data_IF_626046368118
#
_entry.id   IF_626046368118
#
_cell.length_a   1.000
_cell.length_b   1.000
_cell.length_c   1.000
_cell.angle_alpha   90.00
_cell.angle_beta   90.00
_cell.angle_gamma   90.00
#
_symmetry.space_group_name_H-M   'P 1'
#
loop_
_entity.id
_entity.type
_entity.pdbx_description
1 polymer ?
#
# COMPACT_ATOMS: atom_id res chain seq x y z
N UNK A 1 -33.62 32.84 -52.46
CA UNK A 1 -32.94 32.74 -51.09
C UNK A 1 -32.07 32.14 -50.58
N UNK A 2 -31.25 33.00 -50.34
CA UNK A 2 -30.24 31.88 -49.22
C UNK A 2 -29.85 32.52 -48.07
N UNK A 3 -29.90 32.32 -46.96
CA UNK A 3 -29.74 32.69 -45.66
C UNK A 3 -28.12 32.44 -45.43
N UNK A 4 -27.39 33.92 -45.43
CA UNK A 4 -26.06 33.65 -44.94
C UNK A 4 -26.07 33.77 -43.56
N UNK A 5 -25.28 32.70 -42.91
CA UNK A 5 -25.12 32.75 -41.00
C UNK A 5 -24.31 33.77 -40.86
N UNK A 6 -24.35 34.68 -40.25
CA UNK A 6 -23.15 35.32 -39.80
C UNK A 6 -22.64 34.37 -38.57
N UNK A 7 -21.20 34.13 -38.80
CA UNK A 7 -20.67 33.62 -37.95
C UNK A 7 -19.99 34.63 -37.19
N UNK A 8 -20.26 34.54 -35.78
CA UNK A 8 -19.79 35.57 -34.48
C UNK A 8 -18.26 35.59 -34.31
N UNK A 9 -17.73 36.87 -35.15
CA UNK A 9 -16.01 36.82 -34.76
C UNK A 9 -15.38 37.09 -33.56
N UNK A 10 -16.41 36.48 -32.60
CA UNK A 10 -15.76 36.12 -31.15
C UNK A 10 -15.08 34.83 -30.71
N UNK A 11 -16.17 34.16 -31.45
CA UNK A 11 -15.58 32.49 -31.73
C UNK A 11 -14.17 31.99 -32.24
N UNK A 12 -14.08 32.69 -33.19
CA UNK A 12 -12.40 32.93 -33.83
C UNK A 12 -11.36 33.58 -33.03
N UNK A 13 -11.44 34.30 -32.79
CA UNK A 13 -10.45 34.98 -31.15
C UNK A 13 -10.30 34.17 -29.75
N UNK A 14 -11.15 33.55 -29.33
CA UNK A 14 -10.95 32.62 -28.53
C UNK A 14 -9.98 31.32 -28.61
N UNK A 15 -9.80 30.69 -29.89
CA UNK A 15 -9.23 29.84 -30.03
C UNK A 15 -7.93 30.11 -30.88
N UNK A 16 -7.64 31.52 -31.14
CA UNK A 16 -6.20 31.63 -31.46
C UNK A 16 -5.84 32.26 -30.20
N UNK A 17 -6.09 32.68 -29.31
CA UNK A 17 -5.89 32.94 -27.73
C UNK A 17 -5.47 31.43 -27.20
N UNK A 18 -6.00 30.50 -27.47
CA UNK A 18 -5.58 29.15 -26.94
C UNK A 18 -4.28 28.63 -27.24
N UNK A 19 -4.18 28.94 -28.55
CA UNK A 19 -3.21 27.97 -28.96
C UNK A 19 -1.46 28.56 -28.52
N UNK A 20 -1.71 30.27 -28.25
CA UNK A 20 -0.47 31.19 -28.21
C UNK A 20 -0.31 30.72 -26.65
N UNK A 21 -0.92 29.95 -25.65
CA UNK A 21 -0.53 29.73 -24.55
C UNK A 21 0.51 28.19 -24.32
N UNK A 22 0.09 27.41 -25.57
CA UNK A 22 0.69 25.70 -25.34
C UNK A 22 1.95 25.75 -25.75
N UNK A 23 2.66 27.04 -26.23
CA UNK A 23 4.04 26.97 -26.43
C UNK A 23 5.10 27.30 -25.10
N UNK A 24 4.86 27.37 -24.52
CA UNK A 24 5.74 27.86 -23.36
C UNK A 24 6.17 26.60 -22.27
N UNK A 25 5.65 25.29 -22.65
CA UNK A 25 5.86 24.23 -21.92
C UNK A 25 6.77 23.52 -22.16
N UNK A 26 7.69 23.20 -23.10
CA UNK A 26 9.10 22.49 -23.59
C UNK A 26 10.29 23.50 -23.74
N UNK A 27 11.27 22.63 -22.86
CA UNK A 27 12.66 23.42 -22.87
C UNK A 27 12.51 24.08 -21.38
N UNK A 28 12.41 23.34 -20.46
CA UNK A 28 13.11 23.12 -19.34
C UNK A 28 14.24 22.20 -19.58
N UNK A 29 15.09 22.53 -20.42
CA UNK A 29 16.65 22.27 -20.22
C UNK A 29 17.35 21.89 -18.89
N UNK A 30 16.86 20.77 -18.36
CA UNK A 30 17.79 20.18 -17.08
C UNK A 30 18.96 20.65 -17.31
N UNK A 31 19.83 21.81 -16.70
CA UNK A 31 20.64 22.18 -16.20
C UNK A 31 21.85 21.40 -15.41
N UNK A 32 22.65 21.60 -16.47
CA UNK A 32 23.95 20.72 -15.72
C UNK A 32 24.57 21.03 -14.66
N UNK A 33 24.28 20.54 -13.19
CA UNK A 33 24.85 21.16 -12.12
C UNK A 33 23.78 21.61 -11.05
N UNK A 34 22.56 20.99 -10.86
CA UNK A 34 22.00 21.01 -9.31
C UNK A 34 22.02 19.42 -9.20
N UNK A 35 22.57 19.10 -8.64
CA UNK A 35 22.59 17.96 -7.35
C UNK A 35 21.40 17.83 -6.95
N UNK A 36 21.22 15.90 -7.50
CA UNK A 36 20.09 15.75 -6.60
C UNK A 36 20.43 15.68 -5.00
N UNK A 37 20.50 16.34 -4.60
CA UNK A 37 20.92 16.42 -2.92
C UNK A 37 19.99 15.78 -2.57
N UNK A 38 19.56 14.59 -2.52
CA UNK A 38 19.79 13.59 -1.05
C UNK A 38 18.88 14.30 -0.27
N UNK A 39 17.82 14.23 -0.33
CA UNK A 39 16.27 15.01 0.54
C UNK A 39 15.83 13.94 1.14
N UNK A 40 15.98 12.71 0.03
CA UNK A 40 15.34 11.49 0.63
C UNK A 40 15.73 10.33 1.98
N UNK A 41 16.33 10.71 2.88
CA UNK A 41 17.25 9.69 3.11
C UNK A 41 16.41 9.25 4.45
N UNK A 42 16.40 10.19 5.14
CA UNK A 42 15.65 10.97 6.35
C UNK A 42 14.11 10.43 7.09
N UNK A 43 13.35 10.69 5.71
CA UNK A 43 11.74 10.50 5.89
C UNK A 43 11.24 9.12 5.47
N UNK A 44 12.52 8.07 4.32
CA UNK A 44 11.79 6.97 3.67
C UNK A 44 12.69 6.05 5.24
N UNK A 45 13.86 6.54 5.83
CA UNK A 45 14.13 5.62 6.81
C UNK A 45 13.35 5.81 7.96
N UNK A 46 12.78 6.60 8.59
CA UNK A 46 11.87 6.97 9.42
C UNK A 46 10.52 6.40 9.45
N UNK A 47 10.05 6.09 7.50
CA UNK A 47 8.79 5.34 7.42
C UNK A 47 9.29 4.21 7.58
N UNK A 48 10.04 3.70 6.64
CA UNK A 48 10.74 2.09 6.81
C UNK A 48 10.38 1.89 7.94
N UNK A 49 11.05 2.49 9.18
CA UNK A 49 11.08 1.76 10.88
C UNK A 49 9.58 1.56 11.28
N UNK A 50 9.01 3.01 10.96
CA UNK A 50 7.03 2.56 11.27
C UNK A 50 6.44 1.39 11.05
N UNK A 51 7.10 0.96 9.91
CA UNK A 51 6.62 -0.18 9.03
C UNK A 51 6.46 -1.45 9.78
N UNK A 52 7.64 -1.45 10.19
CA UNK A 52 7.98 -2.63 11.26
C UNK A 52 6.68 -2.72 12.63
N UNK A 53 6.32 -2.16 12.67
CA UNK A 53 5.21 -1.90 14.04
C UNK A 53 4.08 -2.99 13.91
N UNK A 54 3.60 -2.43 12.82
CA UNK A 54 2.17 -3.29 11.95
C UNK A 54 2.65 -4.10 11.87
N UNK A 55 3.40 -4.64 11.34
CA UNK A 55 4.50 -5.59 10.62
C UNK A 55 4.36 -6.81 11.18
N UNK A 56 4.94 -6.61 12.44
CA UNK A 56 5.49 -7.64 13.89
C UNK A 56 3.87 -7.82 14.32
N UNK A 57 2.94 -6.32 14.14
CA UNK A 57 1.47 -7.22 15.00
C UNK A 57 0.95 -8.25 13.88
N UNK A 58 0.83 -7.95 12.60
CA UNK A 58 0.57 -9.02 11.74
C UNK A 58 1.13 -10.50 12.33
N UNK A 59 2.34 -10.65 12.07
CA UNK A 59 3.02 -11.55 12.69
C UNK A 59 2.07 -12.27 13.68
N UNK A 60 2.18 -11.55 14.92
CA UNK A 60 1.30 -11.70 16.04
C UNK A 60 0.05 -12.22 16.19
N UNK A 61 -0.73 -11.73 15.10
CA UNK A 61 -1.80 -12.57 14.39
C UNK A 61 -2.03 -13.68 14.04
N UNK A 62 -0.60 -13.49 12.92
CA UNK A 62 -0.34 -14.96 12.89
C UNK A 62 -0.30 -16.49 13.73
N UNK A 63 0.44 -15.89 14.48
CA UNK A 63 0.52 -16.53 15.77
C UNK A 63 -0.78 -17.19 16.62
N UNK A 64 -1.74 -16.24 17.11
CA UNK A 64 -2.71 -15.97 17.46
C UNK A 64 -3.57 -16.90 16.75
N UNK A 65 -3.94 -16.93 15.36
CA UNK A 65 -4.96 -17.86 14.64
C UNK A 65 -4.10 -18.77 14.40
N UNK A 66 -3.25 -19.14 14.20
CA UNK A 66 -2.69 -20.40 14.31
C UNK A 66 -2.87 -21.67 15.73
N UNK A 67 -2.28 -20.80 17.05
CA UNK A 67 -2.98 -21.32 18.31
C UNK A 67 -4.70 -21.25 18.77
N UNK A 68 -5.40 -20.32 18.30
CA UNK A 68 -6.89 -20.44 17.85
C UNK A 68 -6.96 -22.10 17.18
N UNK A 69 -6.42 -21.80 15.81
CA UNK A 69 -7.35 -23.05 15.36
C UNK A 69 -6.75 -24.67 15.62
N UNK A 70 -5.82 -24.60 16.30
CA UNK A 70 -5.08 -25.82 16.93
C UNK A 70 -5.64 -26.08 18.52
N UNK A 71 -6.74 -25.19 18.88
CA UNK A 71 -7.19 -24.90 20.03
C UNK A 71 -8.98 -25.93 20.36
N UNK A 72 -8.79 -26.41 21.49
CA UNK A 72 -10.32 -27.40 21.83
C UNK A 72 -11.06 -26.79 22.16
N UNK A 73 -10.63 -25.00 22.47
CA UNK A 73 -12.28 -24.09 23.06
C UNK A 73 -13.35 -24.30 22.77
N UNK A 74 -14.33 -24.19 23.46
CA UNK A 74 -15.45 -24.07 23.37
C UNK A 74 -15.94 -23.03 22.26
N UNK A 75 -16.69 -23.45 21.09
CA UNK A 75 -17.03 -22.77 19.85
C UNK A 75 -17.31 -21.15 19.98
N UNK A 76 -17.83 -20.91 20.58
CA UNK A 76 -18.21 -19.14 20.87
C UNK A 76 -16.91 -18.53 21.60
N UNK A 77 -16.29 -19.26 21.82
CA UNK A 77 -14.64 -18.34 22.85
C UNK A 77 -13.93 -18.24 21.39
N UNK A 78 -13.93 -19.38 20.76
CA UNK A 78 -12.93 -19.99 19.15
C UNK A 78 -13.45 -18.89 18.30
N UNK A 79 -14.80 -18.78 18.29
CA UNK A 79 -15.25 -17.64 17.38
C UNK A 79 -14.97 -16.25 17.65
N UNK A 80 -15.28 -15.97 18.99
CA UNK A 80 -14.87 -14.36 19.41
C UNK A 80 -12.88 -14.49 19.05
N UNK A 81 -12.15 -14.91 19.51
CA UNK A 81 -10.58 -15.26 19.13
C UNK A 81 -10.90 -15.00 17.49
N UNK A 82 -11.36 -15.53 16.85
CA UNK A 82 -10.70 -16.01 15.50
C UNK A 82 -11.47 -14.43 14.61
N UNK A 83 -12.76 -13.67 15.29
CA UNK A 83 -13.06 -12.59 15.19
C UNK A 83 -12.20 -11.60 15.15
N UNK A 84 -11.61 -11.19 16.33
CA UNK A 84 -10.72 -10.51 17.15
C UNK A 84 -9.66 -10.73 15.88
N UNK A 85 -8.63 -11.66 16.05
CA UNK A 85 -7.79 -11.87 14.94
C UNK A 85 -7.58 -10.98 13.63
N UNK A 86 -8.82 -11.70 13.38
CA UNK A 86 -9.00 -11.09 11.53
C UNK A 86 -9.46 -9.73 11.85
N UNK A 87 -10.05 -8.94 12.89
CA UNK A 87 -10.28 -7.85 12.81
C UNK A 87 -8.87 -6.52 12.53
N UNK A 88 -7.98 -7.26 14.56
CA UNK A 88 -6.92 -7.06 14.40
C UNK A 88 -5.70 -7.05 12.81
N UNK A 89 -5.78 -7.70 12.10
CA UNK A 89 -5.19 -7.72 10.57
C UNK A 89 -5.46 -6.91 10.01
N UNK A 90 -6.94 -6.44 9.72
CA UNK A 90 -6.94 -5.69 8.85
C UNK A 90 -6.74 -4.26 9.29
N UNK A 91 -6.91 -3.82 10.44
CA UNK A 91 -6.13 -2.76 11.27
C UNK A 91 -4.57 -2.81 10.82
N UNK A 92 -3.98 -3.63 11.09
CA UNK A 92 -2.93 -3.74 10.55
C UNK A 92 -2.35 -3.57 9.30
N UNK A 93 -2.92 -4.04 8.35
CA UNK A 93 -2.92 -4.15 6.92
C UNK A 93 -3.17 -2.35 6.41
N UNK A 94 -4.05 -2.05 6.81
CA UNK A 94 -4.75 -0.87 6.80
C UNK A 94 -3.84 0.41 7.36
N UNK A 95 -2.77 0.21 8.30
CA UNK A 95 -1.84 1.25 8.76
C UNK A 95 -0.73 0.83 8.04
N UNK A 96 -0.44 -0.38 7.80
CA UNK A 96 0.81 -0.63 6.00
C UNK A 96 0.30 -0.07 4.81
N UNK A 97 -0.53 0.16 4.63
CA UNK A 97 -1.36 0.61 3.36
C UNK A 97 -1.01 2.31 3.21
N UNK A 98 -1.40 3.11 4.51
CA UNK A 98 -1.25 4.29 4.75
C UNK A 98 0.28 4.43 4.72
N UNK A 99 1.04 3.69 5.03
CA UNK A 99 2.59 4.34 5.59
C UNK A 99 3.19 4.18 4.11
N UNK A 100 2.73 3.07 3.54
CA UNK A 100 3.12 2.90 1.44
C UNK A 100 2.21 4.33 1.20
N UNK A 101 1.25 4.79 1.09
CA UNK A 101 0.88 6.01 0.57
C UNK A 101 1.76 7.53 1.29
N UNK A 102 1.72 7.27 2.49
CA UNK A 102 3.00 8.15 2.87
C UNK A 102 4.70 8.04 2.47
N UNK A 103 4.48 7.15 1.75
CA UNK A 103 6.54 6.67 1.18
C UNK A 103 5.95 7.14 -0.18
N UNK A 104 5.04 6.48 -0.94
CA UNK A 104 4.93 7.37 -2.38
C UNK A 104 4.70 8.78 -2.42
N UNK A 105 4.39 9.66 -1.31
CA UNK A 105 4.07 11.00 -1.00
C UNK A 105 5.38 11.57 -0.80
N UNK A 106 6.22 10.51 -0.74
CA UNK A 106 7.99 10.97 0.37
C UNK A 106 9.29 10.66 -1.14
N UNK A 107 8.60 10.11 -2.35
CA UNK A 107 9.43 9.78 -3.23
C UNK A 107 10.01 8.54 -2.99
N UNK A 108 9.94 7.60 -1.73
CA UNK A 108 10.26 6.29 -1.38
C UNK A 108 9.53 5.30 -2.39
N UNK A 109 10.46 5.35 -3.44
CA UNK A 109 9.64 4.65 -4.45
C UNK A 109 9.98 3.54 -4.70
N UNK A 110 11.65 2.92 -3.88
CA UNK A 110 12.23 1.10 -3.51
C UNK A 110 11.30 0.76 -2.51
N UNK A 111 10.93 1.47 -1.58
CA UNK A 111 10.06 1.16 -0.33
C UNK A 111 8.96 0.62 -1.11
N UNK A 112 8.34 1.26 -1.63
CA UNK A 112 6.74 1.35 -2.32
C UNK A 112 6.95 -0.05 -3.09
N UNK A 113 7.65 0.28 -4.19
CA UNK A 113 8.02 -1.43 -5.07
C UNK A 113 8.03 -2.25 -4.41
N UNK A 114 8.61 -2.44 -3.26
CA UNK A 114 8.61 -3.75 -2.47
C UNK A 114 7.78 -4.23 -1.63
N UNK A 115 7.40 -3.27 -1.32
CA UNK A 115 6.28 -3.23 -0.37
C UNK A 115 4.55 -3.58 -1.09
N UNK A 116 4.51 -2.69 -1.90
CA UNK A 116 3.31 -2.67 -2.31
C UNK A 116 2.35 -3.76 -2.29
N UNK A 117 2.86 -4.66 -3.41
CA UNK A 117 2.44 -6.27 -3.50
C UNK A 117 1.60 -6.72 -2.55
N UNK A 118 2.83 -7.38 -1.34
CA UNK A 118 2.53 -8.25 -0.15
C UNK A 118 1.66 -7.49 0.53
N UNK A 119 1.69 -6.21 0.97
CA UNK A 119 0.31 -5.30 1.62
C UNK A 119 -0.70 -5.71 1.04
N UNK A 120 -0.99 -5.29 -0.20
CA UNK A 120 -2.37 -5.59 -0.79
C UNK A 120 -3.01 -7.21 -1.05
N UNK A 121 -1.93 -7.75 -1.17
CA UNK A 121 -1.98 -9.80 -0.63
C UNK A 121 -2.33 -9.71 0.64
N UNK A 122 -2.08 -9.37 1.50
CA UNK A 122 -2.10 -9.22 3.24
C UNK A 122 -3.89 -8.52 3.42
N UNK A 123 -3.78 -7.87 2.63
CA UNK A 123 -5.01 -7.07 2.84
C UNK A 123 -6.38 -8.30 1.90
N UNK A 124 -6.47 -8.98 0.87
CA UNK A 124 -6.50 -10.02 0.15
C UNK A 124 -7.13 -11.06 0.92
N UNK A 125 -6.27 -11.71 1.74
CA UNK A 125 -5.95 -12.44 2.70
C UNK A 125 -7.02 -12.77 3.41
N UNK A 126 -7.20 -11.09 4.58
CA UNK A 126 -7.67 -10.68 5.13
C UNK A 126 -9.36 -10.76 4.58
N UNK A 127 -9.49 -10.32 3.99
CA UNK A 127 -11.26 -10.30 2.97
C UNK A 127 -11.53 -11.50 3.06
N UNK A 128 -10.48 -12.86 2.51
CA UNK A 128 -10.81 -14.20 2.52
C UNK A 128 -11.51 -14.73 3.36
N UNK A 129 -10.48 -14.22 4.62
CA UNK A 129 -10.25 -15.08 6.11
C UNK A 129 -11.36 -14.40 6.58
N UNK A 130 -11.67 -13.15 6.56
CA UNK A 130 -13.60 -12.76 6.83
C UNK A 130 -14.72 -13.10 6.02
N UNK A 131 -14.60 -13.69 5.14
CA UNK A 131 -15.82 -15.33 4.04
C UNK A 131 -15.56 -16.33 4.32
N UNK A 132 -14.42 -16.55 4.88
CA UNK A 132 -14.33 -18.02 5.51
C UNK A 132 -14.85 -18.05 6.52
N UNK A 133 -15.06 -17.20 7.82
CA UNK A 133 -15.79 -17.07 9.40
C UNK A 133 -16.92 -17.50 9.27
N UNK A 134 -17.69 -17.17 7.68
CA UNK A 134 -19.42 -17.39 7.77
C UNK A 134 -19.43 -18.89 7.09
N UNK A 135 -18.24 -19.43 6.78
CA UNK A 135 -18.85 -20.95 6.36
C UNK A 135 -19.45 -21.84 7.63
N UNK A 136 -20.13 -23.04 7.12
CA UNK A 136 -20.53 -23.87 8.39
C UNK A 136 -19.06 -24.58 8.94
N UNK A 137 -17.73 -24.55 8.55
CA UNK A 137 -16.74 -25.44 8.47
C UNK A 137 -15.11 -24.55 8.34
N UNK A 138 -15.04 -23.65 8.92
CA UNK A 138 -14.45 -22.60 9.08
C UNK A 138 -13.16 -22.87 9.12
N UNK A 139 -12.65 -23.63 10.27
CA UNK A 139 -11.22 -23.99 10.15
C UNK A 139 -10.29 -24.30 9.37
N UNK A 140 -10.56 -25.75 8.31
CA UNK A 140 -9.80 -26.17 7.46
C UNK A 140 -9.36 -24.65 6.56
N UNK A 141 -10.31 -23.95 5.94
CA UNK A 141 -9.81 -22.94 4.98
C UNK A 141 -9.19 -21.64 5.65
N UNK A 142 -9.55 -21.11 7.05
CA UNK A 142 -8.49 -20.51 7.88
C UNK A 142 -7.19 -20.45 8.20
N UNK A 143 -6.96 -22.11 8.16
CA UNK A 143 -5.64 -22.69 8.32
C UNK A 143 -5.17 -21.99 7.29
N UNK A 144 -5.62 -22.68 5.88
CA UNK A 144 -4.93 -22.17 4.86
C UNK A 144 -4.86 -20.76 4.60
N UNK A 145 -5.72 -19.70 4.52
CA UNK A 145 -5.66 -18.59 4.92
C UNK A 145 -4.40 -17.85 5.12
N UNK A 146 -4.36 -18.85 6.55
CA UNK A 146 -2.89 -18.45 7.93
C UNK A 146 -2.04 -18.22 7.06
N UNK A 147 -1.28 -19.62 6.83
CA UNK A 147 -0.77 -19.96 6.22
C UNK A 147 -0.26 -19.52 4.49
N UNK A 148 -0.88 -19.33 4.23
CA UNK A 148 -0.76 -17.48 2.84
C UNK A 148 -0.54 -16.23 3.74
N UNK A 149 -0.88 -16.10 4.71
CA UNK A 149 -0.84 -15.32 5.09
C UNK A 149 0.40 -15.14 5.96
N UNK A 150 1.16 -16.14 6.36
CA UNK A 150 2.89 -16.21 6.82
C UNK A 150 3.55 -16.07 6.13
N UNK A 151 3.39 -16.57 4.96
CA UNK A 151 4.12 -16.55 3.40
C UNK A 151 4.60 -14.86 3.04
N UNK A 152 3.36 -14.18 3.06
CA UNK A 152 3.40 -12.54 2.68
C UNK A 152 4.15 -12.05 3.91
N UNK A 153 3.67 -12.32 4.89
CA UNK A 153 4.45 -11.26 5.85
C UNK A 153 6.11 -11.62 6.42
N UNK A 154 6.06 -12.55 5.88
CA UNK A 154 7.94 -13.44 5.66
C UNK A 154 8.26 -12.59 4.47
N UNK A 155 7.87 -12.39 3.54
CA UNK A 155 8.27 -11.48 2.10
C UNK A 155 8.32 -10.44 2.47
N UNK A 156 6.97 -9.55 3.37
CA UNK A 156 7.33 -8.61 4.23
C UNK A 156 8.41 -8.14 4.93
N UNK A 157 8.74 -9.07 5.99
CA UNK A 157 9.97 -8.88 6.94
C UNK A 157 11.06 -9.12 5.94
N UNK A 158 11.37 -9.89 4.71
CA UNK A 158 13.03 -9.70 4.36
C UNK A 158 12.96 -8.32 3.65
N UNK A 159 11.40 -7.93 2.49
CA UNK A 159 11.61 -6.55 2.31
C UNK A 159 12.11 -5.58 3.04
N UNK A 160 11.48 -5.51 4.51
CA UNK A 160 12.14 -4.78 5.47
C UNK A 160 13.36 -4.85 5.77
N UNK A 161 14.06 -6.18 6.04
CA UNK A 161 15.17 -6.13 6.18
C UNK A 161 16.13 -5.61 4.94
N UNK A 162 16.20 -5.94 3.91
CA UNK A 162 16.54 -4.89 2.87
C UNK A 162 16.72 -3.95 2.48
N UNK A 163 15.38 -2.97 3.02
CA UNK A 163 15.42 -1.75 2.70
C UNK A 163 16.56 -1.21 4.17
N UNK A 164 16.18 -1.47 5.03
CA UNK A 164 16.87 -1.37 6.01
C UNK A 164 18.16 -1.27 6.15
N UNK A 165 18.61 -2.28 5.40
CA UNK A 165 20.17 -2.54 5.25
C UNK A 165 21.11 -1.18 4.52
N UNK A 166 20.13 -1.41 3.07
CA UNK A 166 20.14 -0.16 2.06
C UNK A 166 20.15 1.26 2.54
N UNK A 167 19.75 1.40 3.44
CA UNK A 167 19.29 2.91 4.55
C UNK A 167 20.73 3.17 5.11
N UNK A 168 21.36 2.06 5.95
CA UNK A 168 22.17 2.37 6.80
C UNK A 168 22.95 2.45 6.15
N UNK A 169 23.72 2.08 4.70
CA UNK A 169 25.15 1.97 3.85
C UNK A 169 25.14 3.46 2.95
N UNK A 170 24.08 4.29 3.37
CA UNK A 170 24.03 5.74 3.12
C UNK A 170 23.86 6.90 3.58
N UNK A 171 24.33 6.45 5.43
CA UNK A 171 24.57 7.41 6.34
C UNK A 171 26.26 7.48 6.87
#
# INVERSE_FOLDING_TARGET
MKRIEKISLASTLFFLTSFLFLAVMAHAQSAPGVTQVAMENGNCAQITKKLKVPLNKALMVHKGMKNTLNSDQPIDKYNRHVNILVGNLEVEAGRMERLLGTAEQNGCNKLVQLMRGHVQNTKNIFQNMMATIQLPAPKKPLAKQNEELKSELDNLMEAHRKLSSSLKSKT
#
